data_IF_482240510239
#
_entry.id   IF_482240510239
#
_cell.length_a   1.000
_cell.length_b   1.000
_cell.length_c   1.000
_cell.angle_alpha   90.00
_cell.angle_beta   90.00
_cell.angle_gamma   90.00
#
_symmetry.space_group_name_H-M   'P 1'
#
loop_
_entity.id
_entity.type
_entity.pdbx_description
1 polymer ?
#
# COMPACT_ATOMS: atom_id res chain seq x y z
N UNK A 1 -31.89 -26.15 -12.99
CA UNK A 1 -31.77 -24.76 -11.97
C UNK A 1 -30.48 -24.16 -12.27
N UNK A 2 -30.99 -23.07 -13.05
CA UNK A 2 -29.17 -21.62 -12.70
C UNK A 2 -29.67 -21.65 -11.57
N UNK A 3 -28.17 -21.96 -10.52
CA UNK A 3 -28.42 -21.29 -8.87
C UNK A 3 -28.61 -19.70 -9.13
N UNK A 4 -29.79 -18.72 -8.62
CA UNK A 4 -29.47 -17.33 -8.78
C UNK A 4 -28.45 -16.92 -8.02
N UNK A 5 -27.51 -15.85 -8.48
CA UNK A 5 -26.27 -15.43 -7.83
C UNK A 5 -26.93 -14.24 -7.24
N UNK A 6 -26.01 -13.78 -6.62
CA UNK A 6 -26.22 -12.76 -5.28
C UNK A 6 -25.68 -11.56 -6.09
N UNK A 7 -24.86 -12.12 -6.81
CA UNK A 7 -23.63 -11.11 -7.48
C UNK A 7 -23.27 -10.88 -9.28
N UNK A 8 -23.14 -10.49 -9.78
CA UNK A 8 -21.87 -10.32 -11.03
C UNK A 8 -20.55 -9.91 -10.33
N UNK A 9 -19.59 -10.09 -10.97
CA UNK A 9 -18.28 -10.10 -10.72
C UNK A 9 -17.82 -9.61 -12.36
N UNK A 10 -16.75 -8.85 -12.04
CA UNK A 10 -15.76 -8.67 -13.24
C UNK A 10 -14.58 -7.98 -13.14
N UNK A 11 -13.25 -9.15 -13.21
CA UNK A 11 -12.32 -8.44 -13.18
C UNK A 11 -11.33 -8.18 -14.21
N UNK A 12 -10.34 -6.61 -13.68
CA UNK A 12 -10.40 -5.85 -14.99
C UNK A 12 -8.68 -5.55 -14.68
N UNK A 13 -7.85 -6.50 -15.69
CA UNK A 13 -6.40 -6.47 -15.29
C UNK A 13 -5.76 -4.73 -15.48
N UNK A 14 -5.21 -3.83 -14.70
CA UNK A 14 -4.62 -2.90 -15.14
C UNK A 14 -2.84 -3.22 -14.89
N UNK A 15 -1.99 -1.98 -15.62
CA UNK A 15 -0.46 -2.17 -15.64
C UNK A 15 -0.20 -0.59 -15.44
N UNK A 16 -0.18 -0.01 -14.01
CA UNK A 16 0.35 1.20 -14.26
C UNK A 16 1.77 1.47 -14.25
N UNK A 17 2.15 2.50 -14.91
CA UNK A 17 3.66 2.96 -15.20
C UNK A 17 3.77 4.04 -13.94
N UNK A 18 5.04 3.90 -12.64
CA UNK A 18 5.18 4.82 -11.85
C UNK A 18 5.81 6.17 -12.98
N UNK A 19 5.53 6.71 -12.13
CA UNK A 19 6.01 8.49 -13.03
C UNK A 19 7.86 8.61 -12.94
N UNK A 20 7.94 8.01 -11.77
CA UNK A 20 9.68 7.80 -11.41
C UNK A 20 10.17 6.30 -10.67
N UNK A 21 10.98 5.67 -11.26
CA UNK A 21 11.44 4.00 -10.50
C UNK A 21 11.21 4.25 -9.49
N UNK A 22 10.45 3.23 -8.94
CA UNK A 22 10.23 3.07 -7.35
C UNK A 22 11.00 2.15 -6.57
N UNK A 23 12.31 2.62 -6.30
CA UNK A 23 13.80 2.30 -5.42
C UNK A 23 12.56 1.34 -3.95
N UNK A 24 12.91 0.33 -4.05
CA UNK A 24 13.58 -0.51 -2.69
C UNK A 24 14.14 -0.83 -1.89
N UNK A 25 14.26 -1.90 -1.02
CA UNK A 25 15.27 -2.56 -0.93
C UNK A 25 15.64 -3.80 -0.98
N UNK A 26 13.98 -4.42 -1.99
CA UNK A 26 14.22 -5.74 -2.84
C UNK A 26 14.60 -5.36 -4.35
N UNK A 27 14.53 -4.10 -4.85
CA UNK A 27 14.18 -3.92 -6.68
C UNK A 27 13.93 -2.37 -6.87
N UNK A 28 13.78 -2.29 -7.88
CA UNK A 28 13.46 -0.80 -8.39
C UNK A 28 12.36 -1.87 -9.43
N UNK A 29 10.78 -0.62 -9.02
CA UNK A 29 9.86 -1.08 -9.80
C UNK A 29 9.65 0.45 -10.78
N UNK A 30 9.25 -0.34 -11.94
CA UNK A 30 9.19 0.73 -13.08
C UNK A 30 7.20 0.34 -13.36
N UNK A 31 6.50 -0.57 -12.60
CA UNK A 31 5.29 -0.93 -13.19
C UNK A 31 4.66 -1.29 -12.35
N UNK A 32 3.21 -1.27 -12.10
CA UNK A 32 2.33 -2.19 -10.67
C UNK A 32 1.65 -2.82 -11.63
N UNK A 33 1.35 -3.88 -11.38
CA UNK A 33 0.00 -4.89 -11.93
C UNK A 33 -0.61 -4.61 -10.61
N UNK A 34 -1.98 -5.00 -11.02
CA UNK A 34 -2.93 -5.13 -10.57
C UNK A 34 -4.10 -5.22 -10.65
N UNK A 35 -5.36 -6.22 -10.61
CA UNK A 35 -6.47 -6.23 -10.75
C UNK A 35 -7.46 -5.95 -10.11
N UNK A 36 -8.35 -5.12 -10.57
CA UNK A 36 -9.55 -4.35 -10.62
C UNK A 36 -10.73 -5.04 -10.41
N UNK A 37 -11.06 -5.42 -9.03
CA UNK A 37 -12.79 -6.25 -9.27
C UNK A 37 -13.87 -5.15 -9.06
N UNK A 38 -14.47 -5.46 -9.95
CA UNK A 38 -15.99 -4.93 -9.70
C UNK A 38 -17.42 -5.86 -9.63
N UNK A 39 -17.91 -5.56 -8.71
CA UNK A 39 -19.04 -6.21 -8.32
C UNK A 39 -20.44 -5.42 -8.52
N UNK A 40 -21.79 -5.94 -8.94
CA UNK A 40 -22.69 -5.06 -8.91
C UNK A 40 -23.86 -5.78 -8.75
N UNK A 41 -25.10 -5.74 -8.55
CA UNK A 41 -26.54 -7.23 -8.41
C UNK A 41 -26.90 -7.19 -10.04
N UNK A 42 -27.75 -7.61 -10.41
CA UNK A 42 -28.35 -8.19 -11.37
C UNK A 42 -29.56 -6.73 -11.95
N UNK A 43 -30.09 -6.99 -10.77
CA UNK A 43 -31.56 -6.05 -10.41
C UNK A 43 -31.12 -4.14 -10.41
N UNK A 44 -29.31 -3.82 -10.01
CA UNK A 44 -29.16 -2.92 -9.35
C UNK A 44 -28.05 -2.21 -10.90
N UNK A 45 -28.19 -2.54 -11.98
CA UNK A 45 -26.72 -2.62 -12.70
C UNK A 45 -25.64 -1.46 -12.32
N UNK A 46 -26.25 -0.34 -12.15
CA UNK A 46 -26.08 1.36 -11.93
C UNK A 46 -24.83 1.21 -10.71
N UNK A 47 -25.45 0.67 -9.46
CA UNK A 47 -24.38 0.51 -8.71
C UNK A 47 -23.24 -0.58 -8.40
N UNK A 48 -22.57 -0.23 -8.85
CA UNK A 48 -20.81 -0.80 -8.84
C UNK A 48 -19.86 -0.79 -7.90
N UNK A 49 -19.65 -1.74 -6.94
CA UNK A 49 -18.48 -1.56 -5.93
C UNK A 49 -17.01 -1.83 -6.72
N UNK A 50 -16.10 -1.11 -6.19
CA UNK A 50 -14.58 -1.88 -6.84
C UNK A 50 -14.27 -1.93 -5.95
N UNK A 51 -13.23 -2.95 -6.01
CA UNK A 51 -11.64 -2.98 -5.33
C UNK A 51 -10.31 -2.94 -6.09
N UNK A 52 -9.07 -3.28 -5.56
CA UNK A 52 -8.18 -3.44 -5.99
C UNK A 52 -7.75 -4.80 -5.33
N UNK A 53 -7.27 -5.29 -6.17
CA UNK A 53 -6.27 -6.50 -5.76
C UNK A 53 -4.78 -6.53 -6.24
N UNK A 54 -3.76 -6.39 -5.49
CA UNK A 54 -2.23 -5.57 -5.67
C UNK A 54 -0.97 -5.68 -5.21
N UNK A 55 -0.98 -7.29 -5.33
CA UNK A 55 -0.11 -7.95 -4.69
C UNK A 55 1.45 -7.37 -5.25
N UNK A 56 2.67 -7.33 -4.73
CA UNK A 56 3.60 -7.26 -5.19
C UNK A 56 4.73 -8.48 -5.54
N UNK A 57 5.27 -8.82 -6.42
CA UNK A 57 5.42 -9.80 -7.18
C UNK A 57 6.87 -10.48 -5.96
N UNK A 58 7.74 -9.86 -5.36
CA UNK A 58 9.01 -9.85 -5.16
C UNK A 58 8.48 -10.10 -2.49
N UNK A 59 7.23 -9.33 -2.98
CA UNK A 59 6.98 -9.09 -1.34
C UNK A 59 5.40 -10.02 -0.65
N UNK A 60 4.33 -10.10 -1.56
CA UNK A 60 2.90 -10.84 -1.17
C UNK A 60 3.22 -12.03 -1.23
N UNK A 61 3.00 -12.01 -0.25
CA UNK A 61 2.93 -13.85 0.08
C UNK A 61 2.05 -14.86 -0.75
N UNK A 62 0.44 -14.25 -1.12
CA UNK A 62 -0.16 -15.00 -2.06
C UNK A 62 0.30 -14.33 -3.62
N UNK A 63 1.47 -13.70 -4.13
CA UNK A 63 1.59 -13.26 -5.09
C UNK A 63 2.30 -14.77 -6.35
N UNK A 64 1.91 -15.41 -6.80
CA UNK A 64 2.07 -16.48 -7.95
C UNK A 64 1.34 -16.86 -9.18
N UNK A 65 1.92 -18.00 -9.62
CA UNK A 65 1.71 -18.33 -11.04
C UNK A 65 -0.21 -18.25 -11.25
N UNK A 66 -0.55 -19.29 -10.31
CA UNK A 66 -2.40 -19.33 -9.48
C UNK A 66 -2.87 -18.07 -9.54
N UNK A 67 -2.31 -17.28 -9.30
CA UNK A 67 -2.96 -15.88 -8.45
C UNK A 67 -4.47 -15.41 -9.38
N UNK A 68 -4.55 -15.23 -10.76
CA UNK A 68 -5.59 -14.88 -11.34
C UNK A 68 -6.39 -16.19 -11.56
N UNK A 69 -6.21 -17.87 -11.45
CA UNK A 69 -7.00 -18.36 -10.96
C UNK A 69 -8.12 -18.78 -9.74
N UNK A 70 -7.07 -17.96 -9.26
CA UNK A 70 -7.24 -18.19 -7.29
C UNK A 70 -8.61 -16.74 -6.94
N UNK A 71 -7.79 -15.73 -7.52
CA UNK A 71 -8.65 -14.47 -7.96
C UNK A 71 -9.86 -15.07 -8.85
N UNK A 72 -10.04 -15.39 -9.64
CA UNK A 72 -11.51 -16.27 -10.74
C UNK A 72 -12.61 -16.84 -9.92
N UNK A 73 -11.79 -17.54 -8.93
CA UNK A 73 -12.67 -18.89 -8.03
C UNK A 73 -13.07 -17.93 -6.79
N UNK A 74 -12.34 -17.13 -6.11
CA UNK A 74 -12.80 -16.31 -5.04
C UNK A 74 -14.20 -14.85 -5.60
N UNK A 75 -13.89 -14.75 -6.81
CA UNK A 75 -15.16 -14.06 -7.00
C UNK A 75 -16.38 -15.25 -7.23
N UNK A 76 -16.17 -15.85 -8.18
CA UNK A 76 -17.36 -17.09 -8.48
C UNK A 76 -18.16 -17.20 -7.17
N UNK A 77 -17.04 -17.85 -6.37
CA UNK A 77 -17.49 -17.88 -4.89
C UNK A 77 -18.33 -17.12 -4.26
N UNK A 78 -18.02 -15.66 -4.65
CA UNK A 78 -18.73 -14.28 -3.76
C UNK A 78 -20.18 -14.20 -4.47
N UNK A 79 -19.93 -14.49 -6.06
CA UNK A 79 -21.22 -14.53 -6.66
C UNK A 79 -22.34 -15.69 -6.52
N UNK A 80 -21.69 -16.72 -5.69
CA UNK A 80 -22.66 -17.57 -5.32
C UNK A 80 -23.41 -17.69 -3.90
N UNK A 81 -22.08 -17.41 -2.89
CA UNK A 81 -22.59 -17.70 -1.38
C UNK A 81 -23.20 -15.87 -1.15
N UNK A 82 -22.67 -14.71 -2.05
CA UNK A 82 -23.34 -13.42 -1.73
C UNK A 82 -22.44 -12.82 -0.45
N UNK A 83 -21.57 -13.38 -0.09
CA UNK A 83 -20.57 -12.71 1.36
C UNK A 83 -18.81 -13.08 1.02
N UNK A 84 -17.75 -12.87 1.23
CA UNK A 84 -16.40 -12.49 0.83
C UNK A 84 -16.48 -13.76 2.26
N UNK A 85 -15.62 -15.20 1.42
CA UNK A 85 -15.46 -16.25 2.22
C UNK A 85 -13.74 -15.77 3.15
N UNK A 86 -13.70 -15.00 4.14
CA UNK A 86 -12.60 -14.38 5.01
C UNK A 86 -11.61 -15.74 5.10
N UNK A 87 -11.83 -16.87 5.93
CA UNK A 87 -10.99 -17.96 6.01
C UNK A 87 -10.69 -18.81 4.85
N UNK A 88 -11.32 -18.87 3.64
CA UNK A 88 -10.88 -19.31 2.65
C UNK A 88 -9.74 -18.43 1.55
N UNK A 89 -10.09 -17.39 1.77
CA UNK A 89 -9.01 -16.23 1.67
C UNK A 89 -8.21 -15.97 2.49
N UNK A 90 -7.74 -16.26 3.39
CA UNK A 90 -6.88 -16.09 4.68
C UNK A 90 -5.46 -16.26 4.03
N UNK A 91 -4.97 -16.75 3.25
CA UNK A 91 -3.56 -17.08 2.40
C UNK A 91 -3.91 -16.06 1.56
N UNK A 92 -4.56 -15.45 0.88
CA UNK A 92 -4.52 -14.85 -0.10
C UNK A 92 -4.88 -12.96 0.13
N UNK A 93 -4.07 -12.41 1.41
CA UNK A 93 -4.77 -11.08 1.75
C UNK A 93 -4.81 -9.70 0.84
N UNK A 94 -3.86 -10.44 -0.68
CA UNK A 94 -4.26 -9.07 -1.57
C UNK A 94 -6.03 -9.24 -2.02
N UNK A 95 -6.11 -10.55 -1.79
CA UNK A 95 -7.57 -10.83 -2.95
C UNK A 95 -8.64 -10.82 -1.92
N UNK A 96 -8.53 -10.89 -0.65
CA UNK A 96 -9.40 -10.76 0.75
C UNK A 96 -9.42 -9.44 0.69
N UNK A 97 -8.51 -8.45 0.65
CA UNK A 97 -8.71 -7.39 0.47
C UNK A 97 -10.00 -6.87 -0.40
N UNK A 98 -9.17 -6.71 -1.63
CA UNK A 98 -9.76 -6.52 -3.02
C UNK A 98 -11.19 -6.66 -3.00
N UNK A 99 -11.69 -8.19 -2.64
CA UNK A 99 -13.25 -8.54 -2.21
C UNK A 99 -13.93 -7.61 -1.13
N UNK A 100 -13.22 -7.61 0.00
CA UNK A 100 -13.72 -6.85 0.74
C UNK A 100 -14.15 -5.45 0.24
N UNK A 101 -13.23 -4.60 -0.41
CA UNK A 101 -13.05 -3.41 -0.62
C UNK A 101 -14.58 -3.01 -1.78
N UNK A 102 -14.45 -3.83 -2.42
CA UNK A 102 -15.58 -3.90 -3.77
C UNK A 102 -16.71 -4.23 -2.91
N UNK A 103 -17.31 -5.00 -2.33
CA UNK A 103 -18.65 -4.85 -1.14
C UNK A 103 -18.60 -3.73 -0.30
N UNK A 104 -17.57 -3.36 0.53
CA UNK A 104 -18.22 -1.89 1.39
C UNK A 104 -18.10 -1.07 -0.27
N UNK A 105 -17.35 -1.00 -1.03
CA UNK A 105 -18.20 0.40 -1.63
C UNK A 105 -19.24 0.31 -2.51
N UNK A 106 -19.85 -0.97 -2.78
CA UNK A 106 -20.75 -1.56 -2.82
C UNK A 106 -22.16 -1.10 -2.12
N UNK A 107 -22.35 -1.46 -0.73
CA UNK A 107 -23.13 -1.24 0.39
C UNK A 107 -22.96 0.08 0.92
N UNK A 108 -21.55 1.17 0.62
CA UNK A 108 -22.04 2.36 0.93
C UNK A 108 -22.00 3.46 -0.12
N UNK A 109 -21.99 2.52 -1.21
CA UNK A 109 -22.72 3.70 -2.16
C UNK A 109 -21.81 4.55 -2.95
N UNK A 110 -20.25 3.92 -2.68
CA UNK A 110 -18.71 4.83 -2.98
C UNK A 110 -17.56 4.52 -1.74
N UNK A 111 -17.14 5.15 -2.28
CA UNK A 111 -15.61 5.52 -2.03
C UNK A 111 -15.64 5.31 0.07
N UNK A 112 -16.44 6.48 0.59
CA UNK A 112 -16.42 6.47 2.06
C UNK A 112 -16.71 5.00 2.54
N UNK A 113 -15.72 4.01 2.80
CA UNK A 113 -15.97 3.00 3.54
C UNK A 113 -16.46 2.87 5.03
N UNK A 114 -16.42 4.29 5.71
CA UNK A 114 -16.57 4.28 7.73
C UNK A 114 -16.54 5.83 7.58
N UNK A 115 -17.54 5.88 8.12
CA UNK A 115 -18.19 7.04 8.47
C UNK A 115 -17.40 7.79 9.68
N UNK A 116 -16.65 8.39 9.40
CA UNK A 116 -15.34 9.27 10.49
C UNK A 116 -15.62 10.70 10.72
N UNK A 117 -14.99 11.55 11.38
CA UNK A 117 -14.59 12.91 10.97
C UNK A 117 -13.83 12.81 9.92
N UNK A 118 -12.69 11.78 10.11
CA UNK A 118 -11.67 11.73 8.98
C UNK A 118 -12.09 11.87 7.61
N UNK A 119 -13.07 10.64 6.96
CA UNK A 119 -13.87 10.26 6.39
C UNK A 119 -14.58 11.29 5.64
N UNK A 120 -15.28 12.38 6.38
CA UNK A 120 -16.16 13.51 6.39
C UNK A 120 -14.89 14.43 5.81
N UNK A 121 -13.94 14.80 6.32
CA UNK A 121 -13.11 16.12 5.68
C UNK A 121 -13.38 16.69 6.69
N UNK A 122 -13.55 16.35 8.32
CA UNK A 122 -13.73 17.28 9.12
C UNK A 122 -12.81 17.28 10.56
N UNK A 123 -11.32 16.07 10.24
CA UNK A 123 -10.70 15.53 11.19
C UNK A 123 -9.28 15.06 10.48
N UNK A 124 -8.13 15.94 10.28
CA UNK A 124 -6.86 15.47 9.72
C UNK A 124 -6.45 13.96 10.88
N UNK A 125 -5.37 13.39 10.02
CA UNK A 125 -4.91 12.10 11.00
C UNK A 125 -3.39 12.69 10.38
N UNK A 126 -2.59 13.08 11.96
CA UNK A 126 -1.19 13.37 11.67
C UNK A 126 -0.57 11.91 10.80
N UNK A 127 0.56 12.94 10.01
CA UNK A 127 1.24 11.72 8.92
C UNK A 127 2.64 11.91 9.32
N UNK A 128 3.81 11.04 9.10
CA UNK A 128 5.38 11.81 8.66
C UNK A 128 5.32 12.37 7.39
N UNK A 129 6.18 13.23 6.93
CA UNK A 129 6.84 13.52 5.34
C UNK A 129 7.78 12.00 5.31
N UNK A 130 7.67 11.40 4.19
CA UNK A 130 8.50 10.13 3.77
C UNK A 130 9.34 10.61 3.05
N UNK A 131 10.98 10.40 3.30
CA UNK A 131 12.04 10.53 2.33
C UNK A 131 11.97 9.19 1.65
N UNK A 132 11.95 9.08 0.13
CA UNK A 132 11.99 8.25 -0.21
C UNK A 132 13.70 7.73 -0.31
N UNK A 133 14.18 6.48 -0.84
CA UNK A 133 15.21 6.09 -1.13
C UNK A 133 15.61 6.61 -2.40
N UNK A 134 16.95 6.99 -2.55
CA UNK A 134 17.35 7.20 -3.40
C UNK A 134 18.99 7.80 -3.46
N UNK A 135 20.31 8.60 -3.84
CA UNK A 135 21.40 9.02 -3.32
C UNK A 135 21.14 10.17 -3.10
N UNK A 136 22.60 10.60 -2.21
CA UNK A 136 22.17 10.91 -0.88
C UNK A 136 21.80 12.61 -1.45
N UNK A 137 22.28 12.86 -2.46
CA UNK A 137 21.51 14.40 -2.79
C UNK A 137 20.08 14.67 -3.02
N UNK A 138 19.23 13.61 -3.51
CA UNK A 138 17.97 13.49 -3.98
C UNK A 138 17.23 13.14 -2.56
N UNK A 139 17.94 12.81 -1.58
CA UNK A 139 17.41 12.50 -0.22
C UNK A 139 17.51 13.81 0.88
N UNK A 140 18.43 14.40 0.42
CA UNK A 140 18.67 15.92 1.08
C UNK A 140 17.31 16.83 0.51
N UNK A 141 17.45 16.27 -0.78
CA UNK A 141 16.11 17.57 -1.05
C UNK A 141 15.32 17.62 -1.19
N UNK A 142 14.58 15.78 -1.04
CA UNK A 142 13.46 15.83 -0.38
C UNK A 142 13.23 16.00 1.57
N UNK A 143 14.22 15.93 2.05
CA UNK A 143 14.30 16.62 3.57
C UNK A 143 14.03 18.43 3.46
N UNK A 144 14.67 18.71 2.30
CA UNK A 144 14.38 20.38 2.37
C UNK A 144 12.92 20.47 2.01
N UNK A 145 12.47 19.79 1.13
CA UNK A 145 11.52 19.76 0.78
C UNK A 145 9.94 19.39 1.63
N UNK A 146 10.06 18.37 2.41
CA UNK A 146 8.99 18.20 3.46
C UNK A 146 9.22 19.45 4.39
N UNK A 147 10.25 19.73 4.96
CA UNK A 147 10.97 20.84 6.08
C UNK A 147 9.61 22.15 5.58
N UNK A 148 10.07 22.35 4.39
CA UNK A 148 9.51 24.02 4.07
C UNK A 148 7.59 23.14 3.93
N UNK A 149 7.44 22.33 3.55
CA UNK A 149 5.99 21.76 3.54
C UNK A 149 5.83 21.66 5.22
N UNK A 150 6.32 22.10 6.57
CA UNK A 150 6.17 22.14 7.99
C UNK A 150 5.66 20.68 8.41
N UNK A 151 6.57 19.60 8.01
CA UNK A 151 6.44 18.48 8.19
C UNK A 151 7.42 18.46 9.77
N UNK A 152 6.39 17.75 10.86
CA UNK A 152 7.57 18.20 12.52
C UNK A 152 7.70 16.01 12.74
N UNK A 153 7.46 15.81 11.64
CA UNK A 153 8.05 13.86 11.67
C UNK A 153 8.59 13.72 10.45
N UNK A 154 10.07 13.49 9.82
CA UNK A 154 10.66 12.87 8.84
C UNK A 154 10.48 11.13 9.13
N UNK A 155 10.11 10.54 7.81
CA UNK A 155 10.78 9.08 8.18
C UNK A 155 11.70 8.85 6.70
N UNK A 156 13.24 8.74 6.89
CA UNK A 156 13.97 7.98 5.75
C UNK A 156 14.04 6.52 5.81
N UNK A 157 14.02 6.22 4.77
CA UNK A 157 14.31 4.63 4.36
C UNK A 157 15.93 4.41 4.14
N UNK A 158 16.19 3.75 4.68
CA UNK A 158 17.65 3.26 5.27
C UNK A 158 18.03 1.82 5.01
N UNK A 159 19.29 1.68 4.79
CA UNK A 159 19.67 0.36 4.17
C UNK A 159 19.78 -0.02 2.39
N UNK A 160 20.17 0.97 1.67
CA UNK A 160 19.75 1.03 0.35
C UNK A 160 21.00 1.63 0.13
N UNK A 161 21.88 2.50 0.72
CA UNK A 161 23.30 2.96 -0.11
C UNK A 161 24.07 3.11 1.22
N UNK A 162 25.74 3.40 1.64
CA UNK A 162 26.30 3.13 2.20
C UNK A 162 25.72 3.68 3.45
N UNK A 163 26.03 3.06 4.53
CA UNK A 163 25.42 3.27 6.08
C UNK A 163 25.73 4.75 6.81
N UNK A 164 27.50 4.79 6.24
CA UNK A 164 27.90 6.24 6.79
C UNK A 164 27.27 7.45 6.09
N UNK A 165 26.95 7.33 4.93
CA UNK A 165 26.24 8.16 4.10
C UNK A 165 25.17 8.46 4.29
N UNK A 166 24.26 7.79 5.05
CA UNK A 166 22.85 7.63 5.51
C UNK A 166 23.05 8.28 7.05
N UNK A 167 24.26 7.61 7.85
CA UNK A 167 24.35 8.57 8.70
C UNK A 167 24.76 9.90 9.17
N UNK A 168 25.44 10.01 7.55
CA UNK A 168 25.73 11.14 7.82
C UNK A 168 24.59 12.62 7.52
N UNK A 169 23.42 11.83 6.97
CA UNK A 169 22.30 12.39 6.40
C UNK A 169 21.57 12.75 7.51
N UNK A 170 21.63 11.92 8.46
CA UNK A 170 20.73 12.12 9.61
C UNK A 170 21.10 13.38 10.47
N UNK A 171 22.88 13.02 10.51
CA UNK A 171 23.65 14.35 11.19
C UNK A 171 23.59 15.63 10.56
N UNK A 172 23.51 15.61 9.54
CA UNK A 172 22.91 16.91 8.97
C UNK A 172 21.97 17.48 9.12
N UNK A 173 20.20 16.93 8.84
CA UNK A 173 19.49 17.07 9.49
C UNK A 173 19.17 17.53 10.89
N UNK A 174 19.95 16.90 11.99
CA UNK A 174 20.11 17.61 13.38
C UNK A 174 20.68 18.75 13.63
N UNK A 175 21.92 18.86 12.56
CA UNK A 175 22.75 20.72 12.35
C UNK A 175 21.73 21.30 12.62
N UNK A 176 20.36 21.06 11.58
CA UNK A 176 19.71 22.12 11.13
C UNK A 176 18.53 22.13 12.32
N UNK A 177 17.61 20.90 12.73
CA UNK A 177 16.74 21.13 13.08
C UNK A 177 16.84 19.92 15.00
N UNK A 178 16.31 20.47 15.67
CA UNK A 178 16.80 19.65 17.10
C UNK A 178 15.81 18.81 16.82
N UNK A 179 15.94 17.58 17.82
CA UNK A 179 14.82 16.65 18.00
C UNK A 179 13.77 17.68 18.46
N UNK A 180 13.38 18.35 19.41
CA UNK A 180 12.38 19.19 19.58
C UNK A 180 11.12 19.79 18.48
N UNK A 181 12.05 20.17 17.80
CA UNK A 181 11.82 20.79 16.39
C UNK A 181 11.01 19.64 15.42
N UNK A 182 11.84 18.69 15.04
CA UNK A 182 11.00 17.50 14.18
C UNK A 182 12.16 16.19 14.74
N UNK A 183 10.80 15.23 14.86
CA UNK A 183 10.89 13.80 14.59
C UNK A 183 11.28 13.23 13.56
N UNK A 184 12.34 12.23 14.10
CA UNK A 184 13.50 11.33 12.83
C UNK A 184 12.85 10.11 13.14
N UNK A 185 12.83 9.75 11.96
CA UNK A 185 11.87 7.73 11.73
C UNK A 185 13.17 7.46 10.65
N UNK A 186 13.35 6.63 10.99
CA UNK A 186 14.55 5.85 10.26
C UNK A 186 13.76 3.50 10.15
N UNK A 187 14.04 3.35 8.76
CA UNK A 187 13.06 2.65 8.38
C UNK A 187 14.18 1.38 7.41
N UNK A 188 14.74 0.55 7.70
CA UNK A 188 15.85 -0.59 7.07
C UNK A 188 14.70 -1.61 6.63
N UNK A 189 13.23 -1.41 6.01
CA UNK A 189 12.63 -2.59 5.45
C UNK A 189 13.54 -4.03 5.27
N UNK A 190 14.05 -4.13 6.83
CA UNK A 190 14.96 -5.63 6.67
C UNK A 190 16.26 -5.40 6.17
N UNK A 191 17.12 -4.72 5.03
CA UNK A 191 18.34 -4.37 5.18
C UNK A 191 19.26 -5.10 6.06
N UNK A 192 19.24 -4.84 7.07
CA UNK A 192 20.09 -5.62 7.83
C UNK A 192 19.89 -6.83 8.60
N UNK A 193 21.00 -7.49 8.80
CA UNK A 193 21.28 -8.99 9.48
C UNK A 193 20.47 -8.48 10.82
N UNK A 194 20.25 -9.32 11.99
CA UNK A 194 19.94 -9.57 13.29
C UNK A 194 21.12 -8.96 13.67
N UNK A 195 22.45 -9.42 13.87
CA UNK A 195 23.71 -8.73 14.18
C UNK A 195 24.06 -7.22 13.73
N UNK A 196 23.97 -6.51 12.52
CA UNK A 196 24.34 -5.57 12.03
C UNK A 196 23.35 -4.64 12.62
N UNK A 197 22.02 -4.90 12.54
CA UNK A 197 20.63 -3.99 13.33
C UNK A 197 21.28 -3.90 14.77
N UNK A 198 21.42 -4.68 15.56
CA UNK A 198 21.92 -4.38 17.08
C UNK A 198 23.02 -3.58 17.08
N UNK A 199 23.80 -3.25 16.36
CA UNK A 199 24.95 -2.45 16.14
C UNK A 199 24.63 -0.98 15.19
N UNK A 200 24.09 -0.94 14.04
CA UNK A 200 23.82 0.23 13.56
C UNK A 200 22.45 1.13 14.04
N UNK A 201 21.11 0.13 15.20
CA UNK A 201 20.71 0.94 15.51
C UNK A 201 20.53 1.31 17.16
N UNK A 202 22.40 1.72 17.46
CA UNK A 202 22.28 2.10 18.77
C UNK A 202 22.59 3.56 18.22
#
# INVERSE_FOLDING_TARGET
MVKERFYKTEVVPRCLTFKRPAGTSRGVYTTRKLWEVRIRKEDEPSVIGIGECAPLPDLSCDYGVDYEITLSKACLDLEQKGYVDTESLRHYPSILFGLEMAMRHYEQGGWRHYDTPFSRGQAGIPINGLIWMGDYKYMLEQVEEKMKEGFRCVKLKIGAIDFDRELSLLKHIRTHFSAKEIELRVDANGAFTPPEAMDKLK
#
